data_IF_065557511941
#
_entry.id   IF_065557511941
#
_cell.length_a   1.000
_cell.length_b   1.000
_cell.length_c   1.000
_cell.angle_alpha   90.00
_cell.angle_beta   90.00
_cell.angle_gamma   90.00
#
_symmetry.space_group_name_H-M   'P 1'
#
loop_
_entity.id
_entity.type
_entity.pdbx_description
1 polymer ?
#
# COMPACT_ATOMS: atom_id res chain seq x y z
N UNK A 1 -5.68 -21.62 42.57
CA UNK A 1 -5.35 -20.15 40.84
C UNK A 1 -6.56 -19.83 40.69
N UNK A 2 -6.17 -18.26 40.62
CA UNK A 2 -7.10 -17.67 39.51
C UNK A 2 -7.37 -18.66 38.00
N UNK A 3 -8.86 -19.01 37.82
CA UNK A 3 -9.12 -19.56 36.80
C UNK A 3 -8.81 -18.22 35.36
N UNK A 4 -8.04 -18.53 34.75
CA UNK A 4 -8.09 -17.55 33.94
C UNK A 4 -8.29 -17.55 32.67
N UNK A 5 -9.46 -16.71 31.72
CA UNK A 5 -10.11 -17.77 30.45
C UNK A 5 -9.74 -17.21 29.54
N UNK A 6 -8.91 -17.67 29.04
CA UNK A 6 -7.97 -17.32 28.13
C UNK A 6 -9.03 -17.23 26.37
N UNK A 7 -9.67 -18.18 26.55
CA UNK A 7 -10.00 -18.44 25.02
C UNK A 7 -11.58 -17.35 25.09
N UNK A 8 -12.07 -16.92 26.14
CA UNK A 8 -13.02 -16.01 25.98
C UNK A 8 -12.34 -14.29 25.65
N UNK A 9 -10.98 -14.13 26.15
CA UNK A 9 -10.20 -12.88 26.24
C UNK A 9 -9.80 -12.98 24.70
N UNK A 10 -9.47 -13.89 23.86
CA UNK A 10 -8.94 -14.08 22.77
C UNK A 10 -10.24 -13.55 21.76
N UNK A 11 -11.52 -14.33 22.20
CA UNK A 11 -12.84 -14.17 21.33
C UNK A 11 -12.95 -12.92 21.14
N UNK A 12 -13.10 -11.92 22.11
CA UNK A 12 -12.70 -10.51 22.56
C UNK A 12 -12.39 -9.73 21.71
N UNK A 13 -10.57 -9.74 21.87
CA UNK A 13 -9.85 -9.18 21.43
C UNK A 13 -9.90 -9.09 19.74
N UNK A 14 -9.97 -10.36 19.12
CA UNK A 14 -10.62 -10.35 17.96
C UNK A 14 -11.35 -9.85 16.89
N UNK A 15 -12.44 -9.26 17.83
CA UNK A 15 -13.34 -8.20 17.69
C UNK A 15 -12.82 -6.51 17.31
N UNK A 16 -11.84 -6.69 17.88
CA UNK A 16 -11.68 -5.40 18.20
C UNK A 16 -10.01 -5.06 17.85
N UNK A 17 -9.36 -6.18 17.35
CA UNK A 17 -7.71 -6.30 16.75
C UNK A 17 -7.52 -7.24 15.85
N UNK A 18 -7.23 -6.61 14.33
CA UNK A 18 -6.47 -7.46 13.35
C UNK A 18 -5.90 -8.53 13.31
N UNK A 19 -4.73 -8.67 14.92
CA UNK A 19 -3.74 -9.92 15.18
C UNK A 19 -3.94 -9.94 16.97
N UNK A 20 -3.95 -11.46 17.41
CA UNK A 20 -3.95 -11.41 18.66
C UNK A 20 -2.14 -12.80 18.80
N UNK A 21 -1.44 -12.62 19.72
CA UNK A 21 -0.35 -13.71 19.43
C UNK A 21 -0.47 -14.17 21.08
N UNK A 22 -0.06 -15.43 20.44
CA UNK A 22 -0.16 -16.26 21.91
C UNK A 22 1.49 -16.33 21.73
N UNK A 23 2.35 -16.27 22.91
CA UNK A 23 3.38 -16.55 23.56
C UNK A 23 3.81 -18.27 23.40
N UNK A 24 4.93 -18.73 22.45
CA UNK A 24 5.22 -20.18 22.59
C UNK A 24 4.32 -20.97 21.82
N UNK A 25 3.14 -20.24 20.85
CA UNK A 25 1.81 -21.18 19.86
C UNK A 25 2.05 -20.29 18.80
N UNK A 26 1.85 -19.36 18.39
CA UNK A 26 1.41 -19.10 16.89
C UNK A 26 0.30 -17.73 17.08
N UNK A 27 0.26 -17.08 16.15
CA UNK A 27 -0.99 -15.55 16.32
C UNK A 27 -2.01 -16.04 15.55
N UNK A 28 -3.17 -15.81 16.21
CA UNK A 28 -4.28 -15.85 15.17
C UNK A 28 -4.12 -13.74 14.27
N UNK A 29 -4.63 -14.31 13.06
CA UNK A 29 -5.13 -12.98 12.08
C UNK A 29 -6.28 -13.20 11.52
N UNK A 30 -6.61 -11.93 11.26
CA UNK A 30 -7.58 -11.63 10.43
C UNK A 30 -7.54 -11.41 8.91
N UNK A 31 -8.11 -12.66 8.07
CA UNK A 31 -8.35 -12.50 7.09
C UNK A 31 -9.79 -11.79 6.69
N UNK A 32 -9.57 -10.96 5.96
CA UNK A 32 -10.80 -9.88 5.09
C UNK A 32 -11.00 -10.73 3.53
N UNK A 33 -12.48 -10.95 3.57
CA UNK A 33 -12.58 -10.68 2.20
C UNK A 33 -13.85 -9.72 1.65
N UNK A 34 -13.94 -8.88 1.21
CA UNK A 34 -14.42 -8.53 0.64
C UNK A 34 -15.96 -8.54 -0.02
N UNK A 35 -16.30 -7.97 -0.36
CA UNK A 35 -17.71 -8.22 -1.00
C UNK A 35 -17.87 -9.21 -2.19
N UNK A 36 -18.35 -10.32 -1.77
CA UNK A 36 -18.46 -10.78 -2.89
C UNK A 36 -19.88 -10.94 -4.25
N UNK A 37 -19.68 -10.27 -5.76
CA UNK A 37 -21.16 -10.66 -6.35
C UNK A 37 -20.84 -12.21 -7.13
N UNK A 38 -22.06 -12.96 -6.83
CA UNK A 38 -21.57 -14.32 -7.77
C UNK A 38 -22.30 -14.37 -8.70
N UNK A 39 -21.92 -14.11 -9.88
CA UNK A 39 -23.14 -14.24 -10.87
C UNK A 39 -23.84 -14.94 -11.36
N UNK A 40 -23.48 -16.60 -11.32
CA UNK A 40 -23.89 -17.69 -11.58
C UNK A 40 -24.79 -18.02 -10.64
N UNK A 41 -25.25 -17.34 -9.07
CA UNK A 41 -26.18 -17.41 -8.69
C UNK A 41 -27.11 -16.30 -8.01
N UNK A 42 -26.38 -15.16 -8.79
CA UNK A 42 -26.92 -13.93 -8.68
C UNK A 42 -26.82 -13.78 -7.21
N UNK A 43 -25.97 -13.74 -6.58
CA UNK A 43 -25.53 -14.00 -4.88
C UNK A 43 -24.90 -12.84 -4.56
N UNK A 44 -25.25 -11.98 -4.13
CA UNK A 44 -24.30 -10.66 -2.88
C UNK A 44 -23.82 -11.30 -1.59
N UNK A 45 -22.89 -11.83 -1.35
CA UNK A 45 -22.16 -12.01 0.12
C UNK A 45 -21.69 -10.86 0.51
N UNK A 46 -21.94 -10.18 1.73
CA UNK A 46 -21.47 -9.32 2.17
C UNK A 46 -19.83 -9.42 2.74
N UNK A 47 -19.26 -8.13 2.89
CA UNK A 47 -17.78 -8.55 3.42
C UNK A 47 -17.61 -9.30 4.50
N UNK A 48 -16.90 -9.96 4.96
CA UNK A 48 -16.63 -11.19 5.93
C UNK A 48 -15.03 -11.02 6.52
N UNK A 49 -15.07 -10.84 7.82
CA UNK A 49 -13.61 -11.47 8.05
C UNK A 49 -13.58 -12.56 9.14
N UNK A 50 -12.59 -13.34 8.63
CA UNK A 50 -12.30 -15.01 9.29
C UNK A 50 -11.02 -14.94 9.60
N UNK A 51 -10.93 -15.75 10.42
CA UNK A 51 -9.45 -16.32 11.53
C UNK A 51 -9.05 -17.12 10.55
N UNK A 52 -7.19 -16.50 10.95
CA UNK A 52 -6.57 -17.74 10.01
C UNK A 52 -5.41 -17.82 11.71
N UNK A 53 -4.81 -18.71 11.49
CA UNK A 53 -3.84 -19.15 12.38
C UNK A 53 -1.89 -18.88 11.76
N UNK A 54 -1.28 -18.79 12.74
CA UNK A 54 0.03 -18.17 12.19
C UNK A 54 1.41 -18.93 13.26
N UNK A 55 1.79 -19.92 13.24
CA UNK A 55 2.72 -20.65 14.34
C UNK A 55 4.01 -19.70 14.42
N UNK A 56 4.19 -19.06 12.81
CA UNK A 56 5.28 -18.17 12.94
C UNK A 56 4.89 -16.79 13.60
N UNK A 57 4.52 -16.78 13.88
CA UNK A 57 4.05 -15.31 14.83
C UNK A 57 4.43 -15.69 16.35
N UNK A 58 5.87 -15.38 16.61
CA UNK A 58 6.20 -15.49 17.83
C UNK A 58 6.73 -14.30 18.61
N UNK A 59 6.67 -13.26 17.96
CA UNK A 59 6.88 -11.46 19.00
C UNK A 59 5.49 -11.65 19.41
N UNK A 60 5.69 -11.36 20.73
CA UNK A 60 4.44 -11.06 21.79
C UNK A 60 3.98 -9.52 21.28
N UNK A 61 2.78 -9.33 21.03
CA UNK A 61 2.32 -7.84 20.57
C UNK A 61 2.17 -7.45 22.04
N UNK A 62 1.99 -8.05 23.37
CA UNK A 62 1.61 -7.66 24.44
C UNK A 62 -0.14 -7.34 24.61
N UNK A 63 -0.75 -7.87 23.54
CA UNK A 63 -2.00 -7.40 23.57
C UNK A 63 -3.39 -8.26 24.29
N UNK A 64 -2.48 -9.64 24.40
CA UNK A 64 -3.30 -10.64 25.08
C UNK A 64 -3.01 -10.57 26.48
N UNK A 65 -1.90 -10.59 26.86
CA UNK A 65 -0.87 -10.27 28.41
C UNK A 65 -1.59 -9.01 29.01
N UNK A 66 -1.56 -8.27 28.36
CA UNK A 66 -1.78 -6.54 28.80
C UNK A 66 -3.77 -6.65 29.18
N UNK A 67 -4.46 -7.55 28.05
CA UNK A 67 -6.20 -7.40 28.54
C UNK A 67 -5.95 -8.69 29.90
N UNK A 68 -5.43 -9.37 29.55
CA UNK A 68 -5.29 -10.38 30.98
C UNK A 68 -4.96 -9.59 32.24
N UNK A 69 -3.86 -8.97 32.30
CA UNK A 69 -3.29 -8.58 33.60
C UNK A 69 -4.39 -7.46 34.23
N UNK A 70 -5.01 -6.49 32.92
CA UNK A 70 -6.31 -5.61 33.56
C UNK A 70 -7.55 -6.45 34.16
N UNK A 71 -8.16 -7.71 33.36
CA UNK A 71 -8.93 -8.46 33.51
C UNK A 71 -8.72 -8.89 34.86
N UNK A 72 -7.86 -9.28 35.36
CA UNK A 72 -7.63 -10.35 36.85
C UNK A 72 -7.18 -9.82 37.71
N UNK A 73 -6.46 -8.35 37.20
CA UNK A 73 -5.45 -7.31 38.42
C UNK A 73 -4.39 -7.82 38.54
N UNK A 74 -3.82 -8.52 37.78
CA UNK A 74 -2.28 -8.90 37.78
C UNK A 74 -1.21 -8.15 37.58
N UNK A 75 -0.18 -8.28 37.74
CA UNK A 75 1.36 -7.10 37.47
C UNK A 75 1.40 -7.76 35.80
N UNK A 76 1.94 -7.29 35.06
CA UNK A 76 1.96 -7.76 33.70
C UNK A 76 3.13 -8.74 33.60
N UNK A 77 4.32 -8.91 34.27
CA UNK A 77 5.06 -9.53 34.33
C UNK A 77 4.34 -11.26 34.05
N UNK A 78 3.74 -11.04 35.66
CA UNK A 78 2.81 -12.43 35.70
C UNK A 78 1.60 -12.49 34.44
N UNK A 79 1.51 -11.79 33.99
CA UNK A 79 0.29 -12.15 32.68
C UNK A 79 0.78 -12.25 31.45
N UNK A 80 2.46 -11.97 31.57
CA UNK A 80 3.44 -12.67 30.30
C UNK A 80 3.64 -13.79 30.73
N UNK A 81 3.73 -13.97 31.58
CA UNK A 81 4.39 -15.73 32.23
C UNK A 81 3.00 -16.83 31.64
N UNK A 82 1.65 -15.95 32.31
CA UNK A 82 0.56 -16.93 32.18
C UNK A 82 0.27 -17.32 30.61
N UNK A 83 0.41 -16.21 29.57
CA UNK A 83 0.79 -16.46 28.13
C UNK A 83 1.48 -17.45 27.64
N UNK A 84 2.58 -17.15 28.32
CA UNK A 84 3.35 -18.21 27.88
C UNK A 84 3.22 -19.45 28.00
N UNK A 85 2.83 -19.56 29.83
CA UNK A 85 2.34 -20.92 30.05
C UNK A 85 1.17 -21.68 28.82
N UNK A 86 -0.11 -20.89 28.91
CA UNK A 86 -0.62 -21.23 28.57
C UNK A 86 -0.58 -21.75 26.70
N UNK A 87 0.60 -21.09 25.93
CA UNK A 87 1.01 -21.25 24.77
C UNK A 87 1.43 -22.60 24.62
N UNK A 88 1.92 -22.83 26.03
CA UNK A 88 2.98 -24.31 25.94
C UNK A 88 2.07 -25.39 26.16
N UNK A 89 1.03 -25.06 27.28
CA UNK A 89 -0.04 -26.50 27.18
C UNK A 89 -0.66 -26.35 26.33
N UNK A 90 -1.06 -25.21 25.78
CA UNK A 90 -2.10 -25.75 24.28
C UNK A 90 -0.89 -26.36 23.22
N UNK A 91 0.22 -26.49 22.96
CA UNK A 91 1.35 -26.62 22.02
C UNK A 91 1.67 -28.46 22.52
N UNK A 92 1.46 -28.42 24.22
CA UNK A 92 1.65 -30.16 24.61
C UNK A 92 0.67 -30.75 24.53
N UNK A 93 -1.18 -29.95 24.20
CA UNK A 93 -2.09 -30.50 24.24
C UNK A 93 -2.37 -31.43 22.88
N UNK A 94 -1.88 -30.84 21.95
CA UNK A 94 -1.98 -31.19 20.12
C UNK A 94 -0.76 -32.14 20.15
N UNK A 95 0.68 -31.99 21.24
CA UNK A 95 1.32 -33.30 20.72
C UNK A 95 0.94 -34.77 21.13
N UNK A 96 -0.19 -34.48 22.08
CA UNK A 96 -0.70 -35.86 22.26
C UNK A 96 -1.87 -36.29 21.27
N UNK A 97 -1.80 -35.62 20.11
CA UNK A 97 -2.82 -36.50 19.10
C UNK A 97 -4.58 -36.10 18.93
N UNK A 98 -4.43 -35.27 19.77
CA UNK A 98 -5.77 -34.86 20.48
C UNK A 98 -6.68 -33.48 19.25
N UNK A 99 -7.38 -33.75 18.46
CA UNK A 99 -7.88 -32.16 17.88
C UNK A 99 -8.45 -31.52 19.29
N UNK A 100 -8.09 -30.12 19.44
CA UNK A 100 -8.40 -28.96 20.01
C UNK A 100 -9.13 -27.97 19.67
N UNK A 101 -10.39 -27.88 20.37
CA UNK A 101 -11.53 -27.10 19.89
C UNK A 101 -10.52 -25.99 20.77
N UNK A 102 -11.23 -24.69 19.88
CA UNK A 102 -10.86 -23.42 20.77
C UNK A 102 -12.32 -22.60 20.55
N UNK A 103 -13.70 -22.79 21.48
CA UNK A 103 -14.56 -21.96 21.55
C UNK A 103 -15.42 -21.87 20.48
N UNK A 104 -15.58 -20.57 19.89
CA UNK A 104 -16.06 -19.83 18.30
C UNK A 104 -15.08 -20.35 17.42
N UNK A 105 -13.56 -19.80 17.99
CA UNK A 105 -12.76 -19.57 16.82
C UNK A 105 -12.59 -21.05 15.78
N UNK A 106 -12.40 -21.81 15.91
CA UNK A 106 -12.15 -22.91 15.57
C UNK A 106 -11.57 -24.43 16.23
N UNK A 107 -11.39 -25.31 15.11
CA UNK A 107 -10.31 -26.57 15.77
C UNK A 107 -9.04 -26.39 15.31
N UNK A 108 -8.04 -27.01 16.23
CA UNK A 108 -6.66 -27.00 16.14
C UNK A 108 -6.53 -28.65 15.59
N UNK A 109 -5.59 -28.98 15.05
CA UNK A 109 -5.00 -30.05 15.14
C UNK A 109 -3.50 -30.89 14.25
N UNK A 110 -3.57 -31.50 14.74
CA UNK A 110 -1.60 -31.63 14.16
C UNK A 110 -1.65 -32.86 12.51
N UNK A 111 -0.86 -32.79 11.50
CA UNK A 111 -0.45 -33.30 10.52
C UNK A 111 0.32 -34.57 11.13
N UNK A 112 0.43 -35.45 10.42
CA UNK A 112 1.72 -36.55 10.43
C UNK A 112 3.01 -35.48 10.58
N UNK A 113 2.70 -34.63 9.98
CA UNK A 113 4.74 -33.53 10.06
C UNK A 113 5.07 -33.01 11.02
N UNK A 114 3.83 -33.24 12.06
CA UNK A 114 3.86 -32.52 13.57
C UNK A 114 3.76 -30.99 12.93
N UNK A 115 2.45 -30.28 12.10
CA UNK A 115 2.52 -29.06 11.63
C UNK A 115 1.10 -28.80 12.39
N UNK A 116 0.73 -27.55 12.80
CA UNK A 116 -0.20 -27.01 13.51
C UNK A 116 -1.39 -26.75 12.21
N UNK A 117 -1.99 -27.25 12.00
CA UNK A 117 -3.49 -27.14 11.31
C UNK A 117 -4.52 -26.53 12.43
N UNK A 118 -4.88 -24.88 11.73
CA UNK A 118 -6.35 -24.19 12.51
C UNK A 118 -7.17 -24.41 11.31
N UNK A 119 -8.62 -24.89 11.54
CA UNK A 119 -9.60 -25.23 10.85
C UNK A 119 -10.97 -24.09 11.64
N UNK A 120 -11.07 -22.70 11.10
CA UNK A 120 -12.11 -21.89 11.60
C UNK A 120 -13.18 -21.82 11.39
N UNK A 121 -14.27 -21.97 12.55
CA UNK A 121 -15.46 -21.73 12.17
C UNK A 121 -16.18 -20.54 11.17
N UNK A 122 -16.24 -21.26 9.99
CA UNK A 122 -17.01 -20.48 8.92
C UNK A 122 -18.08 -19.56 9.28
N UNK A 123 -18.92 -20.55 10.34
CA UNK A 123 -20.43 -19.51 10.47
C UNK A 123 -20.33 -18.15 11.46
N UNK A 124 -19.66 -17.88 11.87
CA UNK A 124 -18.94 -16.52 12.48
C UNK A 124 -18.39 -15.26 11.90
N UNK A 125 -18.80 -14.00 11.43
CA UNK A 125 -18.26 -13.03 10.50
C UNK A 125 -17.92 -12.27 11.94
N UNK A 126 -16.37 -12.21 12.08
CA UNK A 126 -15.80 -11.36 13.18
C UNK A 126 -15.76 -9.50 12.62
N UNK A 127 -16.60 -9.54 11.55
CA UNK A 127 -17.32 -7.98 11.20
C UNK A 127 -17.84 -7.43 11.96
N UNK A 128 -17.94 -6.75 12.91
CA UNK A 128 -19.07 -6.07 13.46
C UNK A 128 -19.97 -5.01 12.60
N UNK A 129 -19.39 -4.51 11.98
CA UNK A 129 -19.77 -3.36 10.93
C UNK A 129 -21.03 -4.34 10.15
N UNK A 130 -20.58 -5.74 9.65
CA UNK A 130 -21.68 -6.36 8.94
C UNK A 130 -22.33 -7.61 9.41
N UNK A 131 -22.90 -7.12 11.14
CA UNK A 131 -23.38 -8.52 11.74
C UNK A 131 -24.78 -7.83 11.58
N UNK A 132 -25.54 -8.96 11.12
CA UNK A 132 -26.88 -9.07 10.76
C UNK A 132 -27.24 -9.16 9.58
N UNK A 133 -26.01 -8.81 8.57
CA UNK A 133 -25.99 -9.03 6.90
C UNK A 133 -25.99 -10.05 6.51
N UNK A 134 -26.80 -10.66 5.51
CA UNK A 134 -27.01 -12.18 4.94
C UNK A 134 -26.83 -11.72 3.95
N UNK A 135 -26.20 -13.06 3.71
CA UNK A 135 -26.33 -12.78 1.57
C UNK A 135 -27.58 -12.90 1.22
N UNK A 136 -28.12 -11.74 0.01
CA UNK A 136 -29.31 -11.23 -0.60
C UNK A 136 -28.94 -12.20 -2.15
N UNK A 137 -30.07 -12.60 -2.83
CA UNK A 137 -30.02 -12.09 -4.01
C UNK A 137 -31.10 -11.80 -4.78
N UNK A 138 -30.36 -11.31 -6.13
CA UNK A 138 -30.61 -9.74 -6.93
C UNK A 138 -31.93 -10.47 -7.53
N UNK A 139 -32.23 -11.68 -7.37
CA UNK A 139 -33.53 -12.22 -8.27
C UNK A 139 -33.25 -11.93 -9.38
N UNK A 140 -32.09 -11.76 -10.60
CA UNK A 140 -31.98 -12.02 -11.75
C UNK A 140 -32.23 -13.57 -11.99
N UNK A 141 -33.33 -13.35 -12.98
CA UNK A 141 -33.79 -14.75 -13.82
C UNK A 141 -32.84 -14.93 -14.70
N UNK A 142 -32.27 -16.13 -15.04
CA UNK A 142 -31.47 -16.79 -16.07
C UNK A 142 -32.18 -16.24 -17.09
N UNK A 143 -32.05 -15.61 -17.89
CA UNK A 143 -32.65 -15.41 -19.44
C UNK A 143 -32.48 -17.07 -20.07
N UNK A 144 -33.62 -17.37 -20.38
CA UNK A 144 -33.49 -18.43 -20.92
C UNK A 144 -32.12 -18.78 -22.47
N UNK A 145 -31.49 -19.93 -22.26
CA UNK A 145 -30.61 -20.04 -23.41
C UNK A 145 -31.45 -20.60 -24.37
N UNK A 146 -31.53 -19.76 -25.62
CA UNK A 146 -32.52 -19.88 -27.35
C UNK A 146 -31.26 -21.32 -27.19
N UNK A 147 -32.17 -22.78 -27.18
CA UNK A 147 -31.71 -23.86 -27.68
C UNK A 147 -31.86 -23.34 -28.90
N UNK A 148 -31.00 -23.14 -29.92
CA UNK A 148 -31.24 -23.23 -31.34
C UNK A 148 -32.10 -24.99 -32.12
N UNK A 149 -32.88 -24.35 -32.28
CA UNK A 149 -33.89 -25.85 -32.40
C UNK A 149 -32.64 -26.61 -33.63
N UNK A 150 -32.06 -28.04 -33.60
CA UNK A 150 -31.94 -28.80 -34.94
C UNK A 150 -32.75 -28.40 -35.71
N UNK A 151 -31.69 -27.60 -36.79
CA UNK A 151 -32.60 -27.63 -38.14
C UNK A 151 -32.09 -28.70 -38.45
N UNK A 152 -33.40 -29.69 -38.58
CA UNK A 152 -33.40 -30.83 -39.56
C UNK A 152 -32.86 -30.20 -41.31
N UNK A 153 -31.80 -30.70 -41.35
CA UNK A 153 -31.29 -30.49 -43.18
C UNK A 153 -32.28 -31.46 -43.95
N UNK A 154 -33.30 -30.91 -44.26
CA UNK A 154 -34.59 -31.69 -45.27
C UNK A 154 -33.43 -32.17 -46.18
N UNK A 155 -34.08 -33.02 -47.05
CA UNK A 155 -33.03 -33.88 -47.56
C UNK A 155 -33.43 -33.14 -49.05
N UNK A 156 -34.07 -32.20 -49.65
CA UNK A 156 -34.84 -31.70 -50.47
C UNK A 156 -34.56 -30.83 -50.84
N UNK A 157 -32.88 -30.44 -50.81
CA UNK A 157 -32.49 -28.99 -51.98
C UNK A 157 -32.01 -29.66 -53.17
N UNK A 158 -33.41 -29.50 -54.26
CA UNK A 158 -32.67 -29.93 -55.17
C UNK A 158 -31.53 -28.65 -55.94
N UNK A 159 -30.75 -28.91 -56.65
CA UNK A 159 -29.13 -27.75 -57.16
C UNK A 159 -30.36 -26.51 -57.52
N UNK A 160 -30.39 -25.49 -56.54
CA UNK A 160 -31.35 -24.21 -57.33
C UNK A 160 -29.59 -23.54 -57.37
N UNK A 161 -29.74 -23.23 -58.79
CA UNK A 161 -28.51 -22.26 -58.96
C UNK A 161 -28.45 -20.85 -58.88
N UNK A 162 -27.52 -21.07 -57.81
CA UNK A 162 -27.28 -19.78 -56.91
C UNK A 162 -26.41 -18.53 -57.60
N UNK A 163 -26.90 -17.74 -57.95
CA UNK A 163 -25.89 -16.89 -58.93
C UNK A 163 -24.66 -16.36 -57.26
N UNK A 164 -23.33 -16.76 -57.82
CA UNK A 164 -21.88 -16.10 -57.28
C UNK A 164 -22.28 -14.90 -56.45
N UNK A 165 -23.03 -14.19 -55.46
CA UNK A 165 -22.83 -13.12 -55.36
C UNK A 165 -21.44 -13.05 -54.21
N UNK A 166 -20.58 -12.85 -54.75
CA UNK A 166 -18.47 -12.69 -54.34
C UNK A 166 -18.78 -12.06 -53.38
N UNK A 167 -19.17 -12.38 -51.72
CA UNK A 167 -18.93 -11.83 -50.36
C UNK A 167 -17.22 -12.24 -50.47
N UNK A 168 -16.53 -11.20 -50.26
CA UNK A 168 -15.06 -10.78 -50.24
C UNK A 168 -14.92 -11.74 -48.45
N UNK A 169 -15.27 -12.68 -48.56
CA UNK A 169 -14.40 -13.45 -47.12
C UNK A 169 -12.60 -13.24 -46.93
N UNK A 170 -12.49 -12.14 -46.44
CA UNK A 170 -11.37 -12.18 -45.68
C UNK A 170 -10.43 -12.95 -44.77
N UNK A 171 -10.07 -14.84 -45.53
CA UNK A 171 -9.78 -15.50 -44.80
C UNK A 171 -8.48 -14.89 -44.05
N UNK A 172 -7.97 -15.24 -42.85
CA UNK A 172 -7.18 -14.66 -42.20
C UNK A 172 -5.83 -15.51 -42.75
N UNK A 173 -5.04 -14.48 -43.42
CA UNK A 173 -3.81 -15.10 -44.19
C UNK A 173 -2.90 -15.76 -43.05
N UNK A 174 -2.76 -17.10 -43.28
CA UNK A 174 -2.01 -17.79 -42.82
C UNK A 174 -0.23 -17.39 -43.19
N UNK A 175 0.35 -16.82 -41.85
CA UNK A 175 1.55 -16.28 -41.94
C UNK A 175 2.46 -17.75 -42.17
N UNK A 176 3.02 -18.14 -43.12
CA UNK A 176 4.04 -18.83 -43.20
C UNK A 176 5.13 -18.88 -41.92
N UNK A 177 5.48 -20.06 -41.88
CA UNK A 177 6.93 -20.20 -40.41
C UNK A 177 8.18 -18.94 -41.06
N UNK A 178 8.38 -18.89 -42.31
CA UNK A 178 9.74 -18.42 -42.81
C UNK A 178 9.36 -16.54 -42.17
N UNK A 179 8.21 -16.37 -41.65
CA UNK A 179 7.59 -14.68 -41.77
C UNK A 179 8.25 -14.62 -40.41
N UNK A 180 8.01 -15.73 -39.49
CA UNK A 180 8.33 -15.93 -37.95
C UNK A 180 9.90 -15.69 -37.65
N UNK A 181 10.71 -16.49 -38.46
CA UNK A 181 12.26 -16.15 -38.98
C UNK A 181 12.99 -14.83 -39.17
N UNK A 182 12.14 -14.14 -39.76
CA UNK A 182 12.37 -13.02 -40.21
C UNK A 182 11.82 -12.04 -39.31
N UNK A 183 11.04 -12.08 -38.33
CA UNK A 183 10.59 -11.21 -37.30
C UNK A 183 11.99 -11.45 -36.24
N UNK A 184 12.20 -12.86 -35.75
CA UNK A 184 12.56 -13.21 -34.53
C UNK A 184 14.59 -12.64 -35.21
N UNK A 185 14.56 -12.99 -36.26
CA UNK A 185 16.08 -12.13 -37.17
C UNK A 185 16.16 -10.68 -37.14
N UNK A 186 15.27 -9.85 -37.37
CA UNK A 186 14.61 -8.73 -37.20
C UNK A 186 15.13 -8.23 -35.63
N UNK A 187 14.46 -8.53 -34.43
CA UNK A 187 14.31 -8.50 -33.24
C UNK A 187 15.96 -8.76 -32.78
N UNK A 188 16.44 -9.64 -33.21
CA UNK A 188 17.95 -10.06 -32.40
C UNK A 188 19.04 -8.89 -33.46
N UNK A 189 18.95 -8.57 -34.16
CA UNK A 189 19.85 -7.23 -34.87
C UNK A 189 19.22 -6.33 -34.73
N UNK A 190 18.02 -5.86 -34.13
CA UNK A 190 17.36 -4.50 -33.50
C UNK A 190 18.01 -4.47 -32.66
N UNK A 191 18.08 -5.45 -31.54
CA UNK A 191 18.22 -5.56 -30.33
C UNK A 191 19.46 -5.52 -29.85
N UNK A 192 20.46 -5.93 -30.69
CA UNK A 192 21.96 -6.26 -30.70
C UNK A 192 22.56 -4.30 -30.84
N UNK A 193 21.85 -4.40 -32.13
CA UNK A 193 22.09 -2.76 -32.24
C UNK A 193 21.99 -1.75 -31.63
N UNK A 194 20.53 -1.65 -30.44
CA UNK A 194 20.09 -1.21 -29.31
C UNK A 194 21.20 -1.45 -28.45
N UNK A 195 21.68 -2.31 -28.79
CA UNK A 195 22.68 -2.51 -27.05
C UNK A 195 24.09 -2.11 -27.35
N UNK A 196 24.35 -2.19 -28.91
CA UNK A 196 25.78 -1.53 -28.59
C UNK A 196 25.51 0.12 -29.14
N UNK A 197 24.53 0.70 -29.26
CA UNK A 197 23.90 2.44 -29.46
C UNK A 197 23.80 2.87 -28.01
N UNK A 198 22.96 1.94 -27.19
CA UNK A 198 23.05 2.25 -25.51
C UNK A 198 23.67 2.01 -24.72
N UNK A 199 25.21 1.42 -25.03
CA UNK A 199 25.96 0.98 -23.55
C UNK A 199 26.00 2.28 -22.33
N UNK A 200 25.74 1.90 -21.72
CA UNK A 200 26.19 3.44 -20.74
C UNK A 200 27.24 2.94 -19.78
N UNK A 201 27.84 4.00 -19.99
CA UNK A 201 29.79 3.96 -19.37
C UNK A 201 29.71 4.17 -17.87
N UNK A 202 30.85 2.95 -17.61
CA UNK A 202 30.65 1.91 -16.30
C UNK A 202 30.74 1.86 -14.93
N UNK A 203 30.91 2.43 -14.13
CA UNK A 203 31.43 2.93 -13.26
C UNK A 203 29.94 2.38 -12.13
N UNK A 204 30.40 1.19 -11.41
CA UNK A 204 29.89 0.45 -10.03
C UNK A 204 30.32 1.11 -8.91
N UNK A 205 29.06 1.02 -8.00
CA UNK A 205 29.11 1.45 -6.78
C UNK A 205 27.92 0.41 -6.09
N UNK A 206 28.45 -0.15 -4.85
CA UNK A 206 27.14 -1.54 -4.40
C UNK A 206 26.46 -0.58 -3.36
N UNK A 207 25.56 -0.44 -3.20
CA UNK A 207 24.43 -0.25 -1.99
C UNK A 207 23.59 -1.96 -1.82
N UNK A 208 23.99 -2.12 -0.28
CA UNK A 208 23.73 -3.20 -0.13
C UNK A 208 22.30 -4.16 0.15
N UNK A 209 21.41 -2.94 -0.82
CA UNK A 209 19.52 -3.28 -0.65
C UNK A 209 18.78 -3.89 -1.87
N UNK A 210 19.93 -3.87 -3.12
CA UNK A 210 18.89 -3.92 -4.54
C UNK A 210 19.52 -5.05 -5.14
N UNK A 211 19.18 -5.76 -6.29
CA UNK A 211 19.37 -6.25 -7.02
C UNK A 211 19.94 -6.37 -8.09
N UNK A 212 19.29 -4.93 -8.77
CA UNK A 212 19.87 -4.61 -9.81
C UNK A 212 21.24 -3.53 -10.07
N UNK A 213 22.01 -4.16 -10.93
CA UNK A 213 23.11 -3.04 -10.51
C UNK A 213 23.28 -1.46 -11.30
N UNK A 214 23.65 -0.41 -10.89
CA UNK A 214 23.52 0.78 -12.07
C UNK A 214 24.94 1.15 -12.30
N UNK A 215 25.14 1.25 -13.00
CA UNK A 215 26.78 2.00 -13.58
C UNK A 215 26.90 3.34 -14.19
N UNK A 216 27.81 3.88 -13.45
CA UNK A 216 28.04 5.71 -13.94
C UNK A 216 29.05 5.60 -13.72
N UNK A 217 29.71 6.39 -14.37
CA UNK A 217 31.48 7.06 -14.78
C UNK A 217 31.64 8.09 -13.76
N UNK A 218 32.43 8.27 -13.08
CA UNK A 218 32.41 10.02 -12.11
C UNK A 218 33.63 10.18 -12.87
N UNK A 219 33.55 11.75 -13.38
CA UNK A 219 34.52 11.97 -13.95
C UNK A 219 35.85 12.44 -12.13
N UNK A 220 37.09 12.62 -12.84
CA UNK A 220 38.27 12.95 -12.00
C UNK A 220 38.10 14.58 -11.52
N UNK A 221 37.77 14.37 -10.06
CA UNK A 221 37.92 16.08 -9.33
C UNK A 221 39.25 16.16 -9.08
N UNK A 222 40.54 16.79 -9.56
CA UNK A 222 41.51 16.65 -9.22
C UNK A 222 41.95 16.50 -7.64
N UNK A 223 42.92 16.08 -7.10
CA UNK A 223 43.40 16.28 -5.75
C UNK A 223 44.28 17.56 -5.64
N UNK A 224 43.72 18.53 -4.44
CA UNK A 224 44.08 19.63 -4.19
C UNK A 224 45.47 19.13 -3.33
N UNK A 225 46.33 19.03 -3.42
CA UNK A 225 47.83 19.41 -2.48
C UNK A 225 47.88 20.26 -1.29
N UNK A 226 47.76 19.47 -0.52
CA UNK A 226 48.16 20.44 0.97
C UNK A 226 49.56 20.70 1.12
N UNK A 227 50.22 21.51 0.94
CA UNK A 227 51.65 21.88 1.20
C UNK A 227 51.53 22.30 2.97
N UNK A 228 52.39 21.26 3.54
CA UNK A 228 53.18 21.22 4.74
C UNK A 228 53.49 22.86 5.18
N UNK A 229 53.27 23.16 6.45
CA UNK A 229 54.36 22.96 7.51
C UNK A 229 54.21 23.86 8.86
N UNK A 230 54.49 23.20 9.40
CA UNK A 230 55.25 23.72 11.16
C UNK A 230 53.94 24.57 11.81
N UNK A 231 53.68 24.32 13.49
CA UNK A 231 55.11 23.29 14.59
C UNK A 231 54.38 23.98 15.38
N UNK A 232 53.94 22.98 17.38
CA UNK A 232 54.38 22.89 18.31
C UNK A 232 53.79 23.83 18.99
N UNK A 233 52.99 24.22 19.82
CA UNK A 233 53.21 24.39 20.77
C UNK A 233 51.79 24.50 22.04
N UNK A 234 52.07 23.31 23.21
CA UNK A 234 51.19 23.27 24.56
C UNK A 234 50.06 24.41 24.68
N UNK A 235 49.43 24.11 25.78
CA UNK A 235 47.96 24.51 26.49
C UNK A 235 48.27 24.78 27.66
N UNK A 236 47.28 25.59 28.52
CA UNK A 236 47.24 26.08 29.84
C UNK A 236 46.06 27.10 29.71
N UNK A 237 45.10 27.67 30.62
CA UNK A 237 43.93 28.20 30.79
C UNK A 237 43.65 29.25 31.63
N UNK A 238 42.52 29.34 32.06
CA UNK A 238 41.88 30.17 33.10
C UNK A 238 40.83 31.56 33.00
N UNK A 239 39.51 31.62 33.16
CA UNK A 239 38.44 32.38 33.86
C UNK A 239 38.49 33.64 32.46
N UNK A 240 37.19 34.28 33.21
CA UNK A 240 36.41 34.97 34.63
C UNK A 240 35.24 35.87 33.18
N UNK A 241 34.24 35.43 33.58
CA UNK A 241 33.10 36.27 34.34
C UNK A 241 32.46 37.34 34.10
N UNK A 242 31.08 38.10 34.02
CA UNK A 242 30.17 38.71 33.92
C UNK A 242 30.16 39.16 32.39
N UNK A 243 28.30 39.11 32.30
CA UNK A 243 27.27 39.61 32.89
C UNK A 243 26.82 41.34 32.37
N UNK A 244 25.86 41.36 32.05
CA UNK A 244 25.21 42.58 32.14
C UNK A 244 24.74 42.44 30.87
N UNK A 245 23.12 42.40 30.52
CA UNK A 245 21.69 43.12 30.83
C UNK A 245 21.62 44.23 30.88
N UNK A 246 21.01 44.76 29.29
CA UNK A 246 19.64 45.57 29.29
C UNK A 246 18.88 45.60 28.50
N UNK A 247 17.58 45.27 29.04
CA UNK A 247 16.15 45.28 28.12
C UNK A 247 15.77 46.41 27.20
N UNK A 248 14.53 45.84 26.70
CA UNK A 248 13.28 46.85 26.32
C UNK A 248 13.12 47.01 24.65
N UNK A 249 12.70 46.94 23.72
CA UNK A 249 10.90 46.52 24.36
C UNK A 249 9.80 46.84 22.57
N UNK A 250 9.10 46.46 23.04
CA UNK A 250 7.64 46.48 22.27
C UNK A 250 7.64 46.81 20.67
N UNK A 251 6.69 46.38 19.78
CA UNK A 251 5.64 46.90 20.00
C UNK A 251 4.85 46.20 18.35
N UNK A 252 3.30 45.68 18.72
CA UNK A 252 2.72 45.35 17.60
C UNK A 252 2.13 46.66 16.97
N UNK A 253 1.61 46.36 15.89
CA UNK A 253 0.36 46.43 15.42
C UNK A 253 -0.40 45.77 13.92
N UNK A 254 -1.46 45.26 14.75
CA UNK A 254 -2.52 44.49 13.42
C UNK A 254 -3.59 46.22 13.33
N UNK A 255 -4.28 45.89 11.82
CA UNK A 255 -5.58 46.37 12.26
C UNK A 255 -6.25 44.98 11.46
N UNK A 256 -7.55 45.15 12.33
CA UNK A 256 -8.88 44.43 11.39
C UNK A 256 -9.54 45.30 10.60
N UNK A 257 -10.49 45.36 9.62
CA UNK A 257 -11.76 45.18 9.73
C UNK A 257 -12.33 45.13 8.79
N UNK A 258 -13.43 44.21 8.56
CA UNK A 258 -14.52 43.98 7.96
C UNK A 258 -14.63 43.77 6.33
N UNK A 259 -15.87 42.31 6.15
CA UNK A 259 -15.87 41.54 4.91
C UNK A 259 -17.35 42.12 4.53
N UNK A 260 -17.60 41.73 2.96
CA UNK A 260 -18.74 41.35 2.28
C UNK A 260 -18.18 40.21 1.48
N UNK A 261 -18.75 38.74 1.64
CA UNK A 261 -19.33 38.05 0.76
C UNK A 261 -18.01 37.45 -0.35
N UNK A 262 -16.82 37.01 -0.49
CA UNK A 262 -17.40 35.87 -1.25
C UNK A 262 -16.73 34.05 -0.63
N UNK A 263 -17.58 33.42 -0.87
CA UNK A 263 -16.65 32.06 -0.24
C UNK A 263 -15.69 31.66 -0.71
N UNK A 264 -14.59 31.47 -0.12
CA UNK A 264 -13.48 31.14 -0.71
C UNK A 264 -12.75 29.72 0.30
N UNK A 265 -13.02 28.70 -0.23
CA UNK A 265 -12.77 27.58 -0.08
C UNK A 265 -11.10 27.63 -0.53
N UNK A 266 -10.49 27.87 0.47
CA UNK A 266 -8.79 28.30 0.38
C UNK A 266 -7.70 26.79 0.95
N UNK A 267 -8.48 26.11 0.88
CA UNK A 267 -8.42 24.17 1.59
C UNK A 267 -8.10 23.87 0.41
N UNK A 268 -8.04 24.09 -1.21
CA UNK A 268 -7.92 23.12 -2.41
C UNK A 268 -6.87 23.63 -2.82
N UNK A 269 -5.24 22.54 -3.15
CA UNK A 269 -4.45 22.96 -3.86
C UNK A 269 -4.23 22.06 -4.79
N UNK A 270 -3.18 22.47 -5.90
CA UNK A 270 -3.11 21.72 -7.10
C UNK A 270 -1.87 21.32 -7.10
N UNK A 271 -1.24 20.70 -6.48
CA UNK A 271 0.59 20.36 -6.70
C UNK A 271 1.04 19.62 -7.39
N UNK A 272 2.25 19.95 -7.55
CA UNK A 272 3.08 19.88 -8.42
C UNK A 272 3.95 18.57 -8.77
N UNK A 273 4.43 18.75 -6.54
CA UNK A 273 5.92 18.30 -5.94
C UNK A 273 5.89 18.14 -4.69
N UNK A 274 6.70 17.73 -4.15
CA UNK A 274 6.51 17.20 -2.39
C UNK A 274 7.86 17.47 -2.21
N UNK A 275 8.73 18.00 -1.12
CA UNK A 275 9.72 17.32 -0.78
C UNK A 275 10.37 17.50 0.82
N UNK A 276 10.85 16.70 1.54
CA UNK A 276 11.39 16.82 2.51
C UNK A 276 12.18 17.87 3.34
N UNK A 277 13.19 19.09 2.14
CA UNK A 277 13.77 20.04 2.52
C UNK A 277 12.95 21.20 2.15
N UNK A 278 13.16 22.21 2.52
CA UNK A 278 12.88 23.43 2.39
C UNK A 278 13.87 23.89 1.11
N UNK A 279 15.37 23.63 1.09
CA UNK A 279 16.46 23.51 -0.15
C UNK A 279 15.52 23.23 -1.45
N UNK A 280 15.69 22.21 -1.20
CA UNK A 280 15.05 21.08 -2.34
C UNK A 280 13.48 21.68 -3.26
N UNK A 281 12.59 22.22 -2.07
CA UNK A 281 11.81 22.71 -2.27
C UNK A 281 11.53 23.90 -3.37
N UNK A 282 12.19 24.82 -3.25
CA UNK A 282 13.30 25.96 -3.52
C UNK A 282 13.64 26.05 -5.01
N UNK A 283 14.19 24.41 -5.17
CA UNK A 283 14.98 24.05 -6.00
C UNK A 283 14.02 23.50 -7.49
N UNK A 284 13.00 22.70 -7.19
CA UNK A 284 12.01 22.17 -7.51
C UNK A 284 10.61 23.22 -7.51
N UNK A 285 10.66 25.14 -7.38
CA UNK A 285 10.02 25.60 -7.67
C UNK A 285 10.31 26.63 -8.79
N UNK A 286 11.76 26.62 -8.48
CA UNK A 286 12.99 27.10 -9.35
C UNK A 286 12.48 26.82 -10.84
N UNK A 287 12.52 25.48 -10.95
CA UNK A 287 12.66 24.40 -12.25
C UNK A 287 11.20 24.22 -12.69
N UNK A 288 10.15 24.68 -11.88
CA UNK A 288 8.55 24.80 -12.44
C UNK A 288 8.71 26.12 -12.85
N UNK A 289 9.01 27.02 -12.56
CA UNK A 289 9.01 28.32 -13.05
C UNK A 289 9.55 28.39 -14.73
N UNK A 290 11.26 27.91 -14.61
CA UNK A 290 11.50 27.78 -15.62
C UNK A 290 10.93 26.65 -17.09
N UNK A 291 9.73 25.69 -16.36
CA UNK A 291 9.00 24.89 -17.68
C UNK A 291 7.81 25.96 -17.80
N UNK A 292 7.79 27.56 -17.03
CA UNK A 292 6.65 28.20 -17.25
C UNK A 292 5.55 28.29 -16.39
N UNK A 293 5.58 27.86 -15.03
CA UNK A 293 4.62 27.47 -14.23
C UNK A 293 4.92 28.89 -13.38
N UNK A 294 4.23 30.10 -13.44
CA UNK A 294 4.66 31.53 -12.88
C UNK A 294 3.83 31.27 -11.32
N UNK A 295 2.76 30.34 -10.98
CA UNK A 295 2.26 30.48 -9.78
C UNK A 295 2.69 29.43 -8.96
N UNK A 296 3.75 28.97 -8.90
CA UNK A 296 4.23 27.88 -8.52
C UNK A 296 4.66 28.84 -6.82
N UNK A 297 4.08 28.27 -5.84
CA UNK A 297 3.94 28.71 -4.66
C UNK A 297 4.22 27.23 -3.39
N UNK A 298 5.29 27.54 -2.60
CA UNK A 298 5.39 26.59 -1.81
C UNK A 298 4.37 27.04 -0.29
N UNK A 299 3.69 25.99 -0.12
CA UNK A 299 3.09 25.60 1.05
C UNK A 299 3.44 25.87 2.35
N UNK A 300 3.24 26.39 3.69
CA UNK A 300 3.61 26.25 5.02
C UNK A 300 3.81 25.14 5.58
N UNK A 301 4.74 24.30 6.27
CA UNK A 301 4.35 23.72 6.95
C UNK A 301 4.02 23.59 7.73
N UNK A 302 2.78 23.11 8.31
CA UNK A 302 2.42 22.10 9.50
C UNK A 302 3.71 21.61 10.19
N UNK A 303 3.29 21.43 11.88
CA UNK A 303 3.95 20.91 12.67
C UNK A 303 4.10 19.24 12.63
N UNK A 304 2.98 18.55 11.94
CA UNK A 304 2.40 17.35 11.79
C UNK A 304 2.74 16.83 10.30
N UNK A 305 3.29 17.50 9.68
CA UNK A 305 3.20 17.47 8.48
C UNK A 305 4.83 17.00 7.70
N UNK A 306 4.68 16.11 7.37
CA UNK A 306 6.87 15.59 6.76
C UNK A 306 7.38 16.43 5.80
N UNK A 307 6.50 17.15 4.75
CA UNK A 307 7.15 17.66 3.21
C UNK A 307 6.78 18.74 3.24
N UNK A 308 7.34 19.81 2.47
CA UNK A 308 7.09 20.60 2.17
C UNK A 308 6.23 20.40 0.36
N UNK A 309 5.34 21.28 0.05
CA UNK A 309 4.71 21.29 -1.55
C UNK A 309 4.39 21.96 -1.78
N UNK A 310 4.85 22.20 -3.45
CA UNK A 310 4.69 22.98 -4.20
C UNK A 310 3.12 23.37 -4.85
N UNK A 311 2.57 24.29 -4.71
CA UNK A 311 0.82 24.50 -4.82
C UNK A 311 1.43 24.79 -6.62
N UNK A 312 0.75 24.52 -7.72
CA UNK A 312 0.44 25.70 -9.06
C UNK A 312 -0.55 26.87 -8.89
N UNK A 313 -1.85 26.28 -8.12
CA UNK A 313 -2.97 27.15 -7.74
C UNK A 313 -3.60 26.67 -6.81
N UNK A 314 -4.57 27.30 -6.06
CA UNK A 314 -5.71 27.13 -5.02
C UNK A 314 -7.37 27.13 -6.67
N UNK A 315 -8.01 25.85 -5.99
CA UNK A 315 -9.66 25.48 -6.52
C UNK A 315 -10.34 25.84 -5.38
N UNK A 316 -11.82 26.23 -5.75
CA UNK A 316 -12.88 26.44 -4.77
C UNK A 316 -13.54 25.11 -4.63
N UNK A 317 -13.60 24.32 -5.59
CA UNK A 317 -14.06 23.15 -5.49
C UNK A 317 -13.22 21.71 -5.87
N UNK A 318 -13.10 20.51 -5.43
CA UNK A 318 -12.85 19.46 -5.90
C UNK A 318 -12.96 19.03 -7.26
N UNK A 319 -13.89 19.05 -7.75
CA UNK A 319 -14.01 18.92 -8.99
C UNK A 319 -13.45 19.95 -10.10
N UNK A 320 -13.71 20.77 -9.76
CA UNK A 320 -12.65 22.23 -10.67
C UNK A 320 -11.18 22.16 -10.63
N UNK A 321 -11.08 21.69 -9.58
CA UNK A 321 -9.42 21.52 -9.29
C UNK A 321 -9.28 19.94 -9.38
N UNK A 322 -9.71 18.82 -10.12
CA UNK A 322 -9.45 17.62 -11.24
C UNK A 322 -9.51 18.03 -12.40
N UNK A 323 -10.31 18.93 -13.27
CA UNK A 323 -10.54 19.28 -14.16
C UNK A 323 -9.40 20.58 -14.76
N UNK A 324 -8.88 21.61 -13.73
CA UNK A 324 -7.75 22.12 -13.85
C UNK A 324 -6.23 21.12 -14.31
N UNK A 325 -6.61 20.42 -13.18
CA UNK A 325 -5.34 19.97 -12.68
C UNK A 325 -5.04 18.86 -14.08
N UNK A 326 -6.43 18.05 -15.11
CA UNK A 326 -5.93 17.03 -16.11
C UNK A 326 -5.60 18.38 -17.11
N UNK A 327 -5.90 19.48 -17.12
CA UNK A 327 -5.74 20.31 -18.50
C UNK A 327 -4.33 20.65 -18.06
N UNK A 328 -3.47 21.24 -17.35
CA UNK A 328 -2.39 21.56 -16.68
C UNK A 328 -1.52 20.31 -17.32
N UNK A 329 -1.91 18.92 -16.86
CA UNK A 329 -1.09 17.81 -16.72
C UNK A 329 -1.23 16.94 -18.56
N UNK A 330 -2.26 17.81 -18.85
CA UNK A 330 -2.33 17.83 -20.55
C UNK A 330 -1.09 18.36 -21.55
N UNK A 331 -0.84 19.87 -21.05
CA UNK A 331 -0.40 20.90 -22.06
C UNK A 331 1.38 20.41 -21.47
N UNK A 332 2.10 20.24 -19.98
CA UNK A 332 3.08 20.56 -19.98
C UNK A 332 4.04 19.01 -19.66
N UNK A 333 3.40 18.08 -19.67
CA UNK A 333 3.99 16.07 -19.07
C UNK A 333 4.24 16.41 -17.44
N UNK A 334 3.70 17.42 -16.97
CA UNK A 334 3.88 17.16 -14.94
C UNK A 334 2.75 16.54 -14.69
N UNK A 335 3.21 16.32 -13.33
CA UNK A 335 2.21 14.79 -13.04
C UNK A 335 1.69 15.93 -11.70
N UNK A 336 -0.06 16.33 -11.93
CA UNK A 336 -0.17 17.26 -10.71
C UNK A 336 -0.90 16.54 -9.96
N UNK A 337 -1.17 16.57 -8.38
CA UNK A 337 -2.74 15.44 -8.35
C UNK A 337 -3.11 17.04 -6.52
N UNK A 338 -4.77 16.71 -6.71
CA UNK A 338 -4.68 17.55 -5.92
C UNK A 338 -4.81 17.58 -4.42
N UNK A 339 -4.88 18.52 -3.32
CA UNK A 339 -4.52 18.46 -1.92
C UNK A 339 -5.22 19.12 -1.29
N UNK A 340 -6.20 18.47 -0.24
CA UNK A 340 -7.13 19.26 0.43
C UNK A 340 -6.08 19.45 1.79
N UNK A 341 -6.08 20.83 2.14
CA UNK A 341 -5.69 21.15 3.41
C UNK A 341 -6.78 21.17 4.08
N UNK A 342 -6.82 20.37 5.65
CA UNK A 342 -7.41 20.51 6.67
C UNK A 342 -7.46 21.06 7.62
#
# INVERSE_FOLDING_TARGET
MQNIDFISAIESLLLEHDCVIISNFGGFVINVQDFKFDEKEAIIYPRKKSIAFNERLKSDDGILAMHIAKQNVISQKKAFESVAAFGKEMKDGLRKNQPLAFGNLGTFSLTDESKIIFEPNQTFNYDLDQFGLYQVSTGARKKPVLIEAPVEKSLEDLPMQTKEEVEEVQEPRKITSKFYAYILLAFIVGGMGAYILTEPNSKFVNSSFSPLTIRIKKESKQEKIIPTKKVISEPKPINSVDLEDVKSENEALKPEVNLKNIEVSEHIFLVAGSFKTLEKAELGKSELIQKGFQNAVILPKLENETFYRISLGSAKNMDLAYVEAAHLKKDKKIDIWVFKKD
#
